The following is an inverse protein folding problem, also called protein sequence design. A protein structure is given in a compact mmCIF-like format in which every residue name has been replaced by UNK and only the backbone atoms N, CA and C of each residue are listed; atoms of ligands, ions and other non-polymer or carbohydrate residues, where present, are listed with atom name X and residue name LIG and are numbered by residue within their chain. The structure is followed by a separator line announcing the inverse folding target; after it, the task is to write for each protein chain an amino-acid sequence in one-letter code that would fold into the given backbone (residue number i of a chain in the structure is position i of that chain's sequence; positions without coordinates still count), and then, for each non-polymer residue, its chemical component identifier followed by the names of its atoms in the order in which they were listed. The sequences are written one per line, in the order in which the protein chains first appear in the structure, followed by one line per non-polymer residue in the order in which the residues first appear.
data_IF_674760119139
#
_entry.id   IF_674760119139
#
_cell.length_a   1.000
_cell.length_b   1.000
_cell.length_c   1.000
_cell.angle_alpha   90.00
_cell.angle_beta   90.00
_cell.angle_gamma   90.00
#
_symmetry.space_group_name_H-M   'P 1'
#
loop_
_entity.id
_entity.type
_entity.pdbx_description
1 polymer ?
#
# COMPACT_ATOMS: atom_id res chain seq x y z
N UNK A 1 10.96 -17.79 -23.72
CA UNK A 1 11.99 -17.12 -22.97
C UNK A 1 10.83 -16.66 -21.33
N UNK A 2 11.29 -17.55 -20.49
CA UNK A 2 10.62 -17.53 -18.94
C UNK A 2 11.19 -16.41 -18.52
N UNK A 3 10.49 -15.39 -18.12
CA UNK A 3 11.21 -14.67 -16.91
C UNK A 3 11.69 -13.30 -17.31
N UNK A 4 11.13 -12.41 -18.50
CA UNK A 4 11.73 -11.10 -18.84
C UNK A 4 10.94 -10.14 -17.59
N UNK A 5 11.16 -9.94 -16.55
CA UNK A 5 10.47 -8.67 -15.77
C UNK A 5 11.05 -7.53 -16.85
N UNK A 6 9.64 -6.40 -16.94
CA UNK A 6 9.65 -4.95 -17.32
C UNK A 6 9.59 -4.40 -16.05
N UNK A 7 10.76 -3.32 -15.49
CA UNK A 7 10.30 -2.60 -14.80
C UNK A 7 10.45 -0.95 -15.50
N UNK A 8 9.37 -0.13 -15.31
CA UNK A 8 9.36 1.18 -15.79
C UNK A 8 8.97 2.47 -14.81
N UNK A 9 9.46 3.43 -14.89
CA UNK A 9 9.04 4.72 -14.25
C UNK A 9 8.14 5.28 -14.73
N UNK A 10 6.19 5.46 -14.71
CA UNK A 10 5.85 6.43 -15.21
C UNK A 10 6.25 7.49 -15.07
N UNK A 11 6.25 8.67 -16.48
CA UNK A 11 7.03 9.39 -17.09
C UNK A 11 6.50 10.96 -16.15
N UNK A 12 5.27 10.08 -15.07
CA UNK A 12 4.19 11.89 -14.99
C UNK A 12 5.31 11.39 -13.81
N UNK A 13 5.98 12.68 -13.36
CA UNK A 13 6.36 13.14 -11.70
C UNK A 13 5.68 13.67 -11.45
N UNK A 14 4.56 13.30 -10.17
CA UNK A 14 3.82 13.78 -9.69
C UNK A 14 4.46 15.34 -8.74
N UNK A 15 3.46 16.37 -8.96
CA UNK A 15 4.09 17.35 -8.37
C UNK A 15 2.85 17.70 -7.33
N UNK A 16 3.51 17.59 -6.05
CA UNK A 16 2.73 17.72 -4.83
C UNK A 16 3.09 19.17 -4.06
N UNK A 17 2.42 19.95 -4.01
CA UNK A 17 2.92 21.45 -3.33
C UNK A 17 3.81 22.12 -4.04
N UNK A 18 4.07 21.81 -5.50
CA UNK A 18 5.19 22.49 -6.19
C UNK A 18 6.42 22.02 -6.25
N UNK A 19 6.48 20.57 -5.75
CA UNK A 19 7.63 19.97 -5.15
C UNK A 19 7.59 18.53 -5.95
N UNK A 20 8.66 18.15 -6.67
CA UNK A 20 8.34 16.63 -7.27
C UNK A 20 7.95 15.90 -6.39
N UNK A 21 7.32 14.94 -6.21
CA UNK A 21 6.95 13.38 -5.68
C UNK A 21 7.15 12.30 -6.47
N UNK A 22 7.70 11.12 -5.42
CA UNK A 22 7.88 10.00 -5.57
C UNK A 22 6.84 9.09 -5.65
N UNK A 23 6.19 8.75 -6.85
CA UNK A 23 5.22 7.73 -6.54
C UNK A 23 5.45 6.33 -6.13
N UNK A 24 5.12 5.41 -5.50
CA UNK A 24 5.58 4.19 -5.24
C UNK A 24 3.91 3.70 -5.44
N UNK A 25 4.18 2.79 -6.60
CA UNK A 25 3.42 1.92 -7.44
C UNK A 25 2.89 0.59 -6.31
N UNK A 26 2.34 -0.34 -7.20
CA UNK A 26 1.96 -1.68 -6.27
C UNK A 26 3.04 -2.31 -6.85
N UNK A 27 4.59 -2.66 -7.61
CA UNK A 27 5.62 -3.07 -7.02
C UNK A 27 6.23 -3.06 -5.86
N UNK A 28 6.14 -1.87 -5.21
CA UNK A 28 6.20 -1.58 -3.88
C UNK A 28 5.37 -1.74 -2.74
N UNK A 29 4.46 -1.83 -3.12
CA UNK A 29 2.99 -2.20 -2.06
C UNK A 29 2.59 -3.82 -2.32
N UNK A 30 3.45 -4.32 -3.30
CA UNK A 30 3.11 -6.02 -3.39
C UNK A 30 3.77 -7.01 -1.96
N UNK A 31 2.43 -7.54 -1.21
CA UNK A 31 2.43 -8.45 -0.06
C UNK A 31 2.70 -7.74 1.34
N UNK A 32 2.24 -6.08 0.70
CA UNK A 32 2.46 -5.24 2.21
C UNK A 32 1.13 -4.90 2.31
N UNK A 33 0.50 -4.50 4.08
CA UNK A 33 -0.09 -4.54 4.36
C UNK A 33 0.35 -2.90 4.81
N UNK A 34 -0.92 -2.10 4.06
CA UNK A 34 -0.08 -0.31 4.42
C UNK A 34 -1.09 -0.13 6.02
N UNK A 35 -0.63 0.37 6.52
CA UNK A 35 -1.48 1.16 7.64
C UNK A 35 -1.09 2.76 7.69
N UNK A 36 -2.28 3.92 7.48
CA UNK A 36 -2.73 5.01 7.59
C UNK A 36 -2.73 5.72 9.25
N UNK A 37 -2.24 6.01 9.51
CA UNK A 37 -2.16 6.57 11.46
C UNK A 37 -2.83 8.55 11.09
N UNK A 38 -4.21 7.96 11.35
CA UNK A 38 -4.30 9.53 11.03
C UNK A 38 -4.24 10.86 12.50
N UNK A 39 -3.44 9.85 13.21
CA UNK A 39 -3.70 10.82 14.90
C UNK A 39 -1.67 11.17 14.90
N UNK A 40 -0.88 10.76 14.43
CA UNK A 40 0.14 10.63 14.40
C UNK A 40 0.40 11.00 12.98
N UNK A 41 -0.40 11.08 11.68
CA UNK A 41 0.40 10.93 10.30
C UNK A 41 1.59 10.08 9.80
N UNK A 42 1.51 8.89 10.39
CA UNK A 42 2.00 7.66 9.85
C UNK A 42 1.85 7.24 8.83
N UNK A 43 2.47 6.16 8.39
CA UNK A 43 2.75 5.79 7.30
C UNK A 43 3.25 4.07 7.97
N UNK A 44 2.73 2.94 7.96
CA UNK A 44 3.40 1.81 8.63
C UNK A 44 3.15 0.89 7.42
N UNK A 45 3.74 -0.07 7.26
CA UNK A 45 4.03 -1.41 6.42
C UNK A 45 4.71 -2.29 6.60
N UNK A 46 3.56 -3.56 7.05
CA UNK A 46 4.57 -4.63 6.98
C UNK A 46 4.11 -6.42 5.95
N UNK A 47 4.50 -7.22 6.07
CA UNK A 47 4.79 -8.44 5.45
C UNK A 47 2.93 -9.26 5.46
N UNK A 48 2.45 -8.56 4.86
CA UNK A 48 1.25 -9.49 4.73
C UNK A 48 1.46 -10.46 3.33
N UNK A 49 0.42 -11.92 3.57
CA UNK A 49 0.05 -12.91 2.82
C UNK A 49 -1.82 -12.09 2.50
N UNK A 50 -1.34 -11.89 1.30
CA UNK A 50 -2.66 -11.23 0.77
C UNK A 50 -4.20 -12.41 -0.17
N UNK A 51 -3.60 -13.39 -0.10
CA UNK A 51 -4.20 -14.73 0.18
C UNK A 51 -5.26 -15.16 1.07
N UNK A 52 -4.82 -14.36 2.43
CA UNK A 52 -5.31 -14.53 3.62
C UNK A 52 -6.43 -13.34 3.88
N UNK A 53 -7.23 -13.29 4.98
CA UNK A 53 -8.17 -12.63 5.22
C UNK A 53 -8.21 -11.72 6.85
N UNK A 54 -8.25 -10.05 6.29
CA UNK A 54 -7.43 -8.95 7.75
C UNK A 54 -8.57 -9.35 8.06
N UNK A 55 -8.26 -9.18 9.57
CA UNK A 55 -9.94 -9.24 10.63
C UNK A 55 -9.53 -7.98 10.98
N UNK A 56 -10.47 -7.01 10.92
CA UNK A 56 -10.70 -5.29 11.25
C UNK A 56 -12.01 -5.45 12.76
N UNK A 57 -11.87 -4.91 14.04
CA UNK A 57 -12.24 -4.88 14.65
C UNK A 57 -13.01 -3.33 14.80
N UNK A 58 -14.42 -2.88 13.82
CA UNK A 58 -15.55 -1.63 13.88
C UNK A 58 -15.96 -1.61 15.44
N UNK A 59 -15.84 -0.12 15.05
CA UNK A 59 -16.53 0.76 16.66
C UNK A 59 -17.37 -0.15 17.32
N UNK A 60 -17.98 -0.75 16.78
CA UNK A 60 -19.59 -1.35 16.97
C UNK A 60 -19.01 -2.83 17.66
N UNK A 61 -18.17 -3.02 17.98
CA UNK A 61 -17.71 -4.36 18.71
C UNK A 61 -17.83 -5.64 17.45
N UNK A 62 -18.28 -5.38 16.13
CA UNK A 62 -18.06 -6.65 15.28
C UNK A 62 -16.88 -6.63 14.81
N UNK A 63 -16.70 -8.33 14.49
CA UNK A 63 -15.62 -8.44 13.81
C UNK A 63 -15.92 -8.11 12.16
N UNK A 64 -15.10 -7.89 11.63
CA UNK A 64 -15.08 -7.66 10.12
C UNK A 64 -13.92 -7.96 9.32
N UNK A 65 -14.26 -8.97 8.20
CA UNK A 65 -12.96 -9.73 7.52
C UNK A 65 -13.04 -8.93 5.93
N UNK A 66 -11.87 -7.89 5.86
CA UNK A 66 -11.47 -7.39 4.77
C UNK A 66 -10.65 -8.35 3.75
N UNK A 67 -10.87 -8.35 2.76
CA UNK A 67 -10.02 -9.54 1.42
C UNK A 67 -9.66 -8.31 0.40
#
# INVERSE_FOLDING_TARGET
MEGEYCFGWMRNAPIIDGEPATELGDIVLVDKLVEYDMENMTIGFTHYNCSSSIKVKDEKIQEKFIR
#
